data_IF_662817709577
#
_entry.id   IF_662817709577
#
_cell.length_a   1.000
_cell.length_b   1.000
_cell.length_c   1.000
_cell.angle_alpha   90.00
_cell.angle_beta   90.00
_cell.angle_gamma   90.00
#
_symmetry.space_group_name_H-M   'P 1'
#
loop_
_entity.id
_entity.type
_entity.pdbx_description
1 polymer ?
#
# COMPACT_ATOMS: atom_id res chain seq x y z
N UNK A 1 36.84 17.39 8.87
CA UNK A 1 35.69 17.25 9.59
C UNK A 1 36.29 16.94 10.96
N UNK A 2 36.17 17.69 11.84
CA UNK A 2 37.13 17.38 13.19
C UNK A 2 36.29 16.44 13.43
N UNK A 3 37.03 15.03 14.51
CA UNK A 3 36.83 14.54 15.48
C UNK A 3 35.57 14.63 16.33
N UNK A 4 34.98 15.54 17.01
CA UNK A 4 34.15 16.44 17.30
C UNK A 4 32.89 16.27 16.42
N UNK A 5 32.89 17.02 15.29
CA UNK A 5 31.74 17.03 14.42
C UNK A 5 31.52 15.86 14.16
N UNK A 6 32.14 14.54 14.22
CA UNK A 6 32.22 13.11 13.86
C UNK A 6 31.43 12.51 14.93
N UNK A 7 32.18 12.53 15.85
CA UNK A 7 30.91 12.05 16.84
C UNK A 7 29.78 12.28 17.71
N UNK A 8 29.59 13.96 17.31
CA UNK A 8 27.86 14.28 17.60
C UNK A 8 27.03 13.61 16.28
N UNK A 9 27.94 13.30 14.81
CA UNK A 9 26.84 12.76 14.29
C UNK A 9 26.83 11.65 14.22
N UNK A 10 27.58 10.92 14.99
CA UNK A 10 27.20 9.05 15.25
C UNK A 10 26.25 9.20 15.98
N UNK A 11 26.00 10.28 17.41
CA UNK A 11 25.25 10.36 18.30
C UNK A 11 23.73 10.46 17.61
N UNK A 12 24.08 11.56 17.38
CA UNK A 12 22.52 11.68 16.29
C UNK A 12 22.01 10.86 15.94
N UNK A 13 22.82 10.27 15.12
CA UNK A 13 22.48 8.81 13.91
C UNK A 13 21.61 7.58 14.70
N UNK A 14 22.70 7.56 16.32
CA UNK A 14 22.06 6.63 17.20
C UNK A 14 20.50 6.63 17.34
N UNK A 15 20.70 8.16 18.37
CA UNK A 15 19.24 8.91 18.79
C UNK A 15 18.16 8.38 17.76
N UNK A 16 18.39 8.78 16.40
CA UNK A 16 17.34 8.77 15.52
C UNK A 16 16.69 7.62 15.06
N UNK A 17 17.92 6.60 15.24
CA UNK A 17 17.80 5.14 14.75
C UNK A 17 16.59 4.70 16.39
N UNK A 18 17.04 5.01 17.37
CA UNK A 18 16.08 5.04 18.84
C UNK A 18 14.87 5.44 18.58
N UNK A 19 15.27 6.23 18.25
CA UNK A 19 13.74 7.28 18.54
C UNK A 19 12.60 6.39 17.56
N UNK A 20 13.28 6.11 16.19
CA UNK A 20 12.65 5.47 14.83
C UNK A 20 11.69 4.05 15.49
N UNK A 21 12.84 3.65 16.02
CA UNK A 21 12.84 1.80 16.80
C UNK A 21 11.63 1.90 17.54
N UNK A 22 11.61 3.13 18.55
CA UNK A 22 10.42 3.48 19.99
C UNK A 22 8.99 3.57 19.22
N UNK A 23 9.06 4.41 18.01
CA UNK A 23 7.80 4.88 17.56
C UNK A 23 7.50 3.59 16.83
N UNK A 24 8.36 2.73 16.14
CA UNK A 24 7.73 1.59 15.37
C UNK A 24 6.82 0.95 16.28
N UNK A 25 7.86 0.66 17.51
CA UNK A 25 7.21 -0.58 18.50
C UNK A 25 5.62 -0.08 18.96
N UNK A 26 5.81 1.56 19.01
CA UNK A 26 4.60 2.62 19.82
C UNK A 26 3.34 2.06 18.68
N UNK A 27 4.08 2.59 17.45
CA UNK A 27 2.69 2.68 16.64
C UNK A 27 2.16 1.32 16.03
N UNK A 28 2.74 -0.01 15.84
CA UNK A 28 2.52 -1.13 15.88
C UNK A 28 1.55 -1.71 16.87
N UNK A 29 0.30 -1.76 16.09
CA UNK A 29 -1.05 -2.47 16.88
C UNK A 29 -1.02 -3.72 15.93
N UNK A 30 -1.90 -4.65 17.03
CA UNK A 30 -2.31 -5.56 16.06
C UNK A 30 -3.77 -5.67 15.34
N UNK A 31 -3.77 -5.82 13.95
CA UNK A 31 -5.13 -5.47 13.71
C UNK A 31 -5.64 -6.12 13.75
N UNK A 32 -7.21 -6.14 13.86
CA UNK A 32 -8.50 -6.82 13.72
C UNK A 32 -8.57 -6.77 12.45
N UNK A 33 -8.60 -7.16 11.77
CA UNK A 33 -8.98 -7.53 9.75
C UNK A 33 -9.59 -8.64 9.68
N UNK A 34 -11.15 -8.05 9.25
CA UNK A 34 -11.73 -9.53 8.43
C UNK A 34 -11.40 -10.28 7.52
N UNK A 35 -10.96 -11.23 7.23
CA UNK A 35 -10.17 -11.95 6.04
C UNK A 35 -11.47 -13.25 5.64
N UNK A 36 -11.16 -13.44 4.40
CA UNK A 36 -10.11 -12.61 3.30
C UNK A 36 -10.38 -11.27 2.78
N UNK A 37 -8.68 -11.12 2.95
CA UNK A 37 -8.65 -9.18 2.48
C UNK A 37 -8.75 -9.71 0.92
N UNK A 38 -8.66 -8.15 -0.14
CA UNK A 38 -9.13 -8.05 -0.87
C UNK A 38 -7.96 -6.86 -1.54
N UNK A 39 -7.29 -6.88 -2.31
CA UNK A 39 -6.21 -5.66 -2.28
C UNK A 39 -7.05 -5.09 -4.18
N UNK A 40 -6.73 -3.93 -3.79
CA UNK A 40 -7.27 -2.92 -5.24
C UNK A 40 -6.25 -2.24 -5.58
N UNK A 41 -5.67 -2.70 -6.81
CA UNK A 41 -4.42 -1.48 -7.49
C UNK A 41 -4.80 -1.27 -8.77
N UNK A 42 -4.33 -0.02 -9.12
CA UNK A 42 -4.45 0.61 -10.28
C UNK A 42 -3.29 -0.57 -11.17
N UNK A 43 -2.29 -0.12 -10.96
CA UNK A 43 -0.91 -0.27 -11.58
C UNK A 43 -0.14 -1.64 -11.38
N UNK A 44 0.92 -2.57 -11.62
CA UNK A 44 1.23 -4.01 -10.97
C UNK A 44 2.73 -3.41 -10.08
N UNK A 45 3.05 -2.58 -10.09
CA UNK A 45 3.77 -2.06 -8.70
C UNK A 45 3.30 -1.57 -7.61
N UNK A 46 1.83 -1.08 -7.66
CA UNK A 46 1.43 -0.41 -6.35
C UNK A 46 1.49 -1.38 -5.10
N UNK A 47 2.16 -2.73 -5.24
CA UNK A 47 1.87 -3.74 -4.50
C UNK A 47 3.57 -3.38 -3.68
N UNK A 48 4.30 -3.30 -4.07
CA UNK A 48 5.80 -3.13 -3.60
C UNK A 48 6.16 -1.21 -3.45
N UNK A 49 5.13 -0.78 -4.08
CA UNK A 49 5.35 0.69 -3.92
C UNK A 49 4.35 1.23 -2.61
N UNK A 50 3.49 0.63 -2.11
CA UNK A 50 2.81 1.31 -1.35
C UNK A 50 2.09 0.33 -0.04
N UNK A 51 2.36 -1.24 -0.50
CA UNK A 51 1.76 -2.17 0.64
C UNK A 51 2.34 -2.97 0.94
N UNK A 52 3.54 -2.40 1.24
CA UNK A 52 4.34 -3.81 1.04
C UNK A 52 4.19 -3.92 2.82
N UNK A 53 4.41 -3.08 3.87
CA UNK A 53 4.31 -3.33 5.52
C UNK A 53 2.94 -3.91 5.59
N UNK A 54 1.57 -4.00 4.82
CA UNK A 54 0.37 -4.41 4.93
C UNK A 54 0.53 -6.03 4.48
N UNK A 55 1.27 -6.34 3.02
CA UNK A 55 1.19 -7.34 2.62
C UNK A 55 1.70 -8.22 3.43
N UNK A 56 3.05 -8.08 4.01
CA UNK A 56 3.78 -8.36 5.16
C UNK A 56 3.47 -8.55 6.13
N UNK A 57 2.76 -8.10 6.73
CA UNK A 57 1.62 -8.11 8.11
C UNK A 57 0.59 -9.48 8.11
N UNK A 58 0.05 -9.40 6.38
CA UNK A 58 -1.04 -10.79 6.58
C UNK A 58 -0.49 -11.50 6.25
N UNK A 59 0.88 -12.17 5.33
CA UNK A 59 1.80 -13.19 5.09
C UNK A 59 2.40 -13.59 6.50
N UNK A 60 2.49 -12.74 7.41
CA UNK A 60 2.87 -12.86 8.39
C UNK A 60 1.74 -13.95 9.77
N UNK A 61 0.61 -13.14 9.60
CA UNK A 61 -0.11 -13.87 10.23
C UNK A 61 -1.35 -14.80 9.69
N UNK A 62 -0.80 -15.36 8.61
CA UNK A 62 -1.23 -16.26 8.30
C UNK A 62 -2.97 -16.22 7.79
N UNK A 63 -3.05 -14.41 7.52
CA UNK A 63 -4.42 -14.12 6.70
C UNK A 63 -4.51 -14.22 5.32
N UNK A 64 -5.74 -14.56 4.62
CA UNK A 64 -5.30 -14.87 3.34
C UNK A 64 -5.71 -13.74 2.47
N UNK A 65 -5.31 -13.30 1.81
CA UNK A 65 -5.44 -12.38 0.65
C UNK A 65 -5.41 -12.49 -0.66
N UNK A 66 -5.79 -11.40 -1.55
CA UNK A 66 -6.13 -11.63 -2.96
C UNK A 66 -5.94 -9.98 -3.55
N UNK A 67 -5.35 -10.44 -4.52
CA UNK A 67 -5.22 -9.32 -5.70
C UNK A 67 -5.53 -8.92 -6.78
N UNK A 68 -6.68 -7.57 -6.95
CA UNK A 68 -7.03 -7.28 -8.28
C UNK A 68 -6.49 -5.84 -8.96
N UNK A 69 -6.15 -6.27 -10.16
CA UNK A 69 -5.12 -5.16 -10.95
C UNK A 69 -6.34 -5.08 -12.28
N UNK A 70 -6.28 -3.50 -11.99
CA UNK A 70 -7.09 -2.96 -13.07
C UNK A 70 -6.62 -2.70 -14.43
N UNK A 71 -5.03 -2.03 -14.09
CA UNK A 71 -4.49 -1.48 -15.70
C UNK A 71 -2.97 -2.18 -15.98
N UNK A 72 -2.52 -3.15 -16.86
CA UNK A 72 -1.65 -3.22 -16.87
C UNK A 72 -1.06 -3.55 -18.61
N UNK A 73 0.05 -3.30 -18.85
CA UNK A 73 0.46 -4.23 -20.57
C UNK A 73 0.74 -5.41 -20.16
N UNK A 74 1.04 -6.12 -21.51
CA UNK A 74 1.45 -7.53 -21.13
C UNK A 74 2.65 -8.13 -20.25
N UNK A 75 3.45 -7.09 -20.24
CA UNK A 75 5.02 -7.02 -19.88
C UNK A 75 4.91 -6.71 -18.38
N UNK A 76 3.93 -5.80 -17.78
CA UNK A 76 3.60 -5.60 -16.61
C UNK A 76 2.72 -6.47 -16.00
N UNK A 77 2.01 -7.75 -16.70
CA UNK A 77 0.96 -8.22 -16.13
C UNK A 77 1.91 -9.49 -15.68
N UNK A 78 3.09 -9.99 -16.64
CA UNK A 78 3.44 -11.07 -16.41
C UNK A 78 4.87 -10.82 -14.71
N UNK A 79 5.19 -10.13 -15.04
CA UNK A 79 5.69 -8.99 -13.87
C UNK A 79 5.01 -9.32 -12.47
N UNK A 80 3.63 -8.51 -12.27
CA UNK A 80 2.71 -9.06 -11.34
C UNK A 80 2.41 -10.71 -11.03
N UNK A 81 2.27 -10.83 -11.74
CA UNK A 81 2.01 -12.18 -11.72
C UNK A 81 3.12 -13.27 -10.99
N UNK A 82 4.29 -12.68 -11.45
CA UNK A 82 5.27 -12.78 -10.31
C UNK A 82 5.68 -12.21 -9.14
N UNK A 83 5.18 -11.14 -9.04
CA UNK A 83 5.00 -10.71 -7.65
C UNK A 83 4.04 -11.27 -6.79
N UNK A 84 3.05 -11.86 -7.37
CA UNK A 84 1.70 -12.20 -6.82
C UNK A 84 2.17 -13.92 -5.61
N UNK A 85 3.05 -14.93 -6.66
CA UNK A 85 3.60 -16.01 -6.32
C UNK A 85 4.54 -15.63 -5.23
N UNK A 86 5.22 -14.48 -5.45
CA UNK A 86 6.60 -14.16 -4.44
C UNK A 86 5.63 -13.84 -3.14
N UNK A 87 4.67 -13.29 -2.88
CA UNK A 87 3.83 -13.17 -2.22
C UNK A 87 3.06 -14.08 -1.33
N UNK A 88 3.08 -15.05 -2.42
CA UNK A 88 2.31 -16.37 -1.98
C UNK A 88 0.51 -15.82 -2.04
N UNK A 89 0.40 -15.40 -2.86
CA UNK A 89 -0.96 -15.13 -3.39
C UNK A 89 -1.79 -15.53 -4.48
N UNK A 90 -2.38 -16.10 -4.44
CA UNK A 90 -3.08 -17.72 -5.44
C UNK A 90 -3.82 -16.98 -6.15
N UNK A 91 -4.94 -15.73 -5.29
CA UNK A 91 -6.20 -15.14 -5.87
C UNK A 91 -5.60 -14.47 -6.57
N UNK A 92 -5.82 -13.91 -7.80
CA UNK A 92 -5.22 -12.21 -8.59
C UNK A 92 -6.27 -12.57 -9.79
N UNK A 93 -6.79 -11.31 -9.72
CA UNK A 93 -7.86 -11.10 -10.97
C UNK A 93 -7.06 -9.62 -11.62
N UNK A 94 -6.89 -10.01 -12.80
CA UNK A 94 -6.25 -8.90 -13.81
C UNK A 94 -7.44 -8.81 -14.96
N UNK A 95 -7.55 -7.28 -14.97
CA UNK A 95 -8.42 -6.79 -16.42
C UNK A 95 -7.65 -6.66 -17.54
N UNK A 96 -8.54 -6.52 -18.65
CA UNK A 96 -7.85 -6.26 -19.98
C UNK A 96 -7.82 -4.90 -19.65
N UNK A 97 -6.61 -4.36 -20.10
CA UNK A 97 -6.14 -2.94 -20.27
C UNK A 97 -6.77 -2.37 -20.89
N UNK A 98 -7.80 -2.43 -21.68
CA UNK A 98 -8.34 -1.89 -22.50
C UNK A 98 -9.87 -1.44 -22.20
N UNK A 99 -10.24 -2.13 -20.79
CA UNK A 99 -11.36 -1.99 -19.75
C UNK A 99 -11.09 -0.82 -19.22
N UNK A 100 -9.90 -0.61 -18.69
CA UNK A 100 -9.38 0.51 -17.92
C UNK A 100 -8.25 1.43 -17.80
N UNK A 101 -8.18 2.05 -19.08
CA UNK A 101 -7.09 2.30 -19.83
C UNK A 101 -5.98 2.84 -18.75
N UNK A 102 -4.92 3.16 -18.83
CA UNK A 102 -3.77 3.44 -18.12
C UNK A 102 -3.45 5.04 -18.39
N UNK A 103 -3.62 6.38 -17.66
CA UNK A 103 -3.38 7.67 -18.17
C UNK A 103 -3.78 8.54 -17.22
N UNK A 104 -3.67 9.89 -17.29
CA UNK A 104 -4.23 11.17 -16.58
C UNK A 104 -5.45 11.40 -17.47
N UNK A 105 -5.63 11.19 -18.73
CA UNK A 105 -7.17 11.38 -19.36
C UNK A 105 -7.79 10.59 -19.11
N UNK A 106 -7.93 9.35 -18.56
CA UNK A 106 -8.66 8.48 -19.01
C UNK A 106 -9.92 8.55 -17.50
N UNK A 107 -11.31 8.32 -17.77
CA UNK A 107 -12.01 8.47 -16.59
C UNK A 107 -12.37 6.94 -16.72
N UNK A 108 -11.98 6.18 -15.54
CA UNK A 108 -13.30 4.75 -15.82
C UNK A 108 -14.27 5.01 -15.13
N UNK A 109 -15.21 4.02 -15.74
CA UNK A 109 -16.50 3.62 -15.33
C UNK A 109 -16.51 2.69 -13.90
N UNK A 110 -17.05 4.27 -13.00
CA UNK A 110 -17.24 3.84 -11.09
C UNK A 110 -18.03 2.47 -11.26
N UNK A 111 -19.05 2.97 -12.24
CA UNK A 111 -20.40 1.88 -12.08
C UNK A 111 -20.20 0.26 -12.88
N UNK A 112 -19.12 0.10 -13.99
CA UNK A 112 -18.70 -1.27 -14.00
C UNK A 112 -17.47 -1.39 -13.31
N UNK A 113 -16.59 -1.03 -12.90
CA UNK A 113 -15.75 -1.47 -11.70
C UNK A 113 -16.44 -1.50 -10.37
N UNK A 114 -17.37 -1.18 -9.89
CA UNK A 114 -17.50 -1.54 -8.85
C UNK A 114 -18.59 -3.23 -8.90
N UNK A 115 -19.18 -3.42 -10.17
CA UNK A 115 -19.76 -4.23 -10.07
C UNK A 115 -18.52 -5.64 -10.54
N UNK A 116 -17.84 -5.18 -11.41
CA UNK A 116 -16.63 -6.08 -11.57
C UNK A 116 -16.25 -6.43 -9.99
N UNK A 117 -15.74 -5.21 -9.45
CA UNK A 117 -15.06 -6.39 -7.79
C UNK A 117 -16.14 -6.57 -6.98
N UNK A 118 -17.19 -6.41 -6.66
CA UNK A 118 -18.53 -6.71 -6.22
C UNK A 118 -18.81 -8.47 -6.76
N UNK A 119 -18.45 -8.62 -8.00
CA UNK A 119 -18.55 -10.25 -8.50
C UNK A 119 -17.28 -10.61 -7.71
N UNK A 120 -16.42 -10.55 -7.72
CA UNK A 120 -15.23 -10.65 -7.12
C UNK A 120 -15.46 -10.93 -5.71
N UNK A 121 -15.75 -9.91 -5.27
CA UNK A 121 -16.36 -9.73 -3.73
C UNK A 121 -17.09 -11.10 -3.48
N UNK A 122 -18.11 -11.64 -3.95
CA UNK A 122 -19.40 -12.40 -3.77
C UNK A 122 -18.69 -14.05 -3.79
N UNK A 123 -17.65 -13.78 -5.42
CA UNK A 123 -16.90 -15.08 -5.53
C UNK A 123 -16.07 -15.82 -4.61
N UNK A 124 -15.62 -14.90 -4.02
CA UNK A 124 -14.50 -15.26 -3.28
C UNK A 124 -14.54 -15.25 -1.37
N UNK A 125 -16.16 -14.69 -1.31
CA UNK A 125 -16.51 -14.60 -0.34
C UNK A 125 -15.44 -13.35 0.67
N UNK A 126 -15.04 -12.28 -0.22
CA UNK A 126 -14.10 -10.92 0.60
C UNK A 126 -14.61 -10.43 1.43
N UNK A 127 -14.13 -10.54 3.06
CA UNK A 127 -14.63 -9.46 3.77
C UNK A 127 -14.26 -7.78 4.09
N UNK A 128 -12.91 -7.56 3.16
CA UNK A 128 -12.08 -6.65 3.80
C UNK A 128 -11.47 -6.06 2.05
N UNK A 129 -11.83 -4.92 2.44
CA UNK A 129 -11.07 -3.66 0.95
C UNK A 129 -9.95 -3.29 1.30
N UNK A 130 -8.93 -3.40 1.09
CA UNK A 130 -7.62 -2.17 1.11
C UNK A 130 -7.03 -2.14 -0.07
N UNK A 131 -7.19 -0.46 -0.25
CA UNK A 131 -7.49 0.31 -1.16
C UNK A 131 -6.21 1.59 -1.44
N UNK A 132 -6.35 2.45 -1.95
CA UNK A 132 -6.40 3.93 -1.78
C UNK A 132 -7.15 5.20 -1.49
N UNK A 133 -6.94 6.34 -0.90
CA UNK A 133 -7.75 7.31 -0.32
C UNK A 133 -7.96 8.01 -1.45
N UNK A 134 -8.82 8.81 -1.50
CA UNK A 134 -9.55 10.16 -2.19
C UNK A 134 -8.27 10.92 -2.77
N UNK A 135 -6.91 11.20 -2.61
CA UNK A 135 -5.92 11.50 -2.53
C UNK A 135 -4.96 10.82 -4.06
N UNK A 136 -5.13 9.15 -3.94
CA UNK A 136 -4.63 8.72 -4.66
C UNK A 136 -2.98 8.55 -4.26
N UNK A 137 -2.36 8.85 -3.25
CA UNK A 137 -1.14 9.08 -2.75
C UNK A 137 -0.75 10.24 -3.28
N UNK A 138 -0.25 10.33 -4.51
CA UNK A 138 0.46 11.39 -5.43
C UNK A 138 -0.70 12.08 -6.53
N UNK A 139 -1.89 11.82 -5.69
CA UNK A 139 -2.87 12.45 -7.09
C UNK A 139 -3.05 11.53 -8.24
N UNK A 140 -2.88 10.92 -8.32
CA UNK A 140 -2.84 9.48 -9.54
C UNK A 140 -4.39 9.77 -9.89
N UNK A 141 -5.11 9.88 -11.57
CA UNK A 141 -6.47 9.44 -11.42
C UNK A 141 -7.02 8.15 -11.27
N UNK A 142 -6.09 7.09 -11.72
CA UNK A 142 -6.63 5.76 -11.53
C UNK A 142 -6.67 5.55 -10.47
N UNK A 143 -5.58 5.75 -9.30
CA UNK A 143 -6.03 5.43 -7.51
C UNK A 143 -7.28 6.11 -6.83
N UNK A 144 -7.21 7.30 -7.68
CA UNK A 144 -8.38 8.19 -7.58
C UNK A 144 -10.06 7.53 -7.91
N UNK A 145 -9.74 7.00 -9.32
CA UNK A 145 -11.18 6.09 -9.96
C UNK A 145 -11.53 5.02 -8.69
N UNK A 146 -10.48 4.39 -7.85
CA UNK A 146 -10.64 3.08 -7.52
C UNK A 146 -11.34 4.01 -6.32
N UNK A 147 -10.85 4.94 -5.22
CA UNK A 147 -11.20 5.27 -4.45
C UNK A 147 -12.92 5.77 -4.69
N UNK A 148 -13.17 6.58 -5.75
CA UNK A 148 -14.37 6.89 -6.49
C UNK A 148 -15.71 5.20 -6.45
N UNK A 149 -15.18 4.55 -6.43
CA UNK A 149 -15.75 3.25 -6.44
C UNK A 149 -16.27 2.81 -5.29
N UNK A 150 -15.58 3.31 -3.96
CA UNK A 150 -15.67 2.76 -2.88
C UNK A 150 -16.99 2.96 -2.34
N UNK A 151 -17.87 4.09 -2.29
CA UNK A 151 -19.28 3.86 -1.62
C UNK A 151 -20.38 3.00 -2.63
N UNK A 152 -19.97 3.10 -4.08
CA UNK A 152 -20.96 2.13 -4.30
C UNK A 152 -20.33 0.67 -4.50
N UNK A 153 -19.33 0.53 -4.25
CA UNK A 153 -19.25 -1.26 -3.63
C UNK A 153 -19.35 -1.85 -2.50
N UNK A 154 -19.48 -0.73 -1.36
CA UNK A 154 -20.06 -0.59 -0.17
C UNK A 154 -21.46 -1.09 -0.05
N UNK A 155 -21.95 0.07 -1.26
CA UNK A 155 -23.75 -0.09 -1.51
C UNK A 155 -23.90 -1.68 -2.09
N UNK A 156 -23.10 -2.32 -2.91
CA UNK A 156 -23.09 -3.91 -3.41
C UNK A 156 -22.98 -4.58 -2.72
N UNK A 157 -21.92 -4.30 -1.12
CA UNK A 157 -21.49 -5.50 -0.53
C UNK A 157 -21.03 -4.79 0.43
N UNK A 158 -22.39 -4.72 1.47
CA UNK A 158 -22.48 -3.24 2.95
C UNK A 158 -21.62 -4.36 3.80
N UNK A 159 -21.58 -5.52 3.80
CA UNK A 159 -21.08 -6.51 4.78
C UNK A 159 -19.66 -6.34 4.90
N UNK A 160 -18.62 -5.96 3.54
CA UNK A 160 -17.00 -5.42 3.06
C UNK A 160 -16.57 -4.67 4.29
N UNK A 161 -15.42 -4.54 5.30
CA UNK A 161 -14.99 -3.18 5.63
C UNK A 161 -14.16 -2.92 4.13
N UNK A 162 -14.04 -1.52 4.33
CA UNK A 162 -13.09 -0.95 3.27
C UNK A 162 -12.30 0.12 3.98
N UNK A 163 -10.78 -0.03 3.86
CA UNK A 163 -9.59 0.54 4.69
C UNK A 163 -9.31 1.06 3.52
N UNK A 164 -8.55 2.29 4.02
CA UNK A 164 -8.02 3.29 2.75
C UNK A 164 -6.41 3.60 3.19
N UNK A 165 -5.54 3.62 2.26
CA UNK A 165 -4.06 4.26 2.36
C UNK A 165 -3.81 5.72 2.76
N UNK A 166 -3.72 6.00 4.12
CA UNK A 166 -3.54 8.19 3.92
C UNK A 166 -2.91 8.36 3.34
N UNK A 167 -2.99 8.86 2.37
CA UNK A 167 -1.95 9.99 1.32
C UNK A 167 -1.07 10.93 2.52
N UNK A 168 0.04 11.15 2.63
CA UNK A 168 0.76 11.87 3.01
C UNK A 168 1.34 13.12 2.27
N UNK A 169 2.00 14.28 3.45
CA UNK A 169 2.33 14.61 2.43
C UNK A 169 3.82 14.92 1.96
N UNK A 170 4.25 15.79 1.12
CA UNK A 170 5.68 15.46 0.15
C UNK A 170 6.97 15.01 1.61
N UNK A 171 7.11 15.73 2.41
CA UNK A 171 7.89 15.60 3.33
C UNK A 171 7.88 14.51 4.16
N UNK A 172 6.58 14.03 4.91
CA UNK A 172 5.97 12.69 5.22
C UNK A 172 6.43 11.71 4.65
N UNK A 173 6.17 11.69 3.02
CA UNK A 173 5.83 10.70 2.25
C UNK A 173 7.15 10.19 2.07
N UNK A 174 8.47 11.06 1.78
CA UNK A 174 9.65 10.55 1.92
C UNK A 174 10.58 10.76 2.55
N UNK A 175 9.83 10.61 3.75
CA UNK A 175 11.18 10.59 5.31
C UNK A 175 9.70 9.63 5.96
N UNK A 176 10.50 8.06 6.20
CA UNK A 176 10.00 7.34 7.11
C UNK A 176 10.06 8.37 8.88
N UNK A 177 11.58 8.18 8.70
CA UNK A 177 11.71 8.38 10.37
C UNK A 177 10.59 9.46 10.61
N UNK A 178 10.21 11.35 9.95
CA UNK A 178 9.81 12.19 10.29
C UNK A 178 8.31 12.05 10.04
N UNK A 179 7.76 10.49 9.37
CA UNK A 179 6.33 9.84 9.24
C UNK A 179 6.14 9.24 10.31
N UNK A 180 7.07 8.31 10.59
CA UNK A 180 6.55 7.92 12.11
C UNK A 180 6.84 8.47 13.48
N UNK A 181 7.37 9.60 13.58
CA UNK A 181 7.19 10.18 14.86
C UNK A 181 5.89 11.03 14.42
N UNK A 182 5.53 11.79 13.43
CA UNK A 182 4.38 12.61 13.30
C UNK A 182 2.90 11.47 13.37
N UNK A 183 3.06 10.63 12.94
CA UNK A 183 1.91 9.59 12.89
C UNK A 183 2.00 8.86 14.87
N UNK A 184 2.70 8.61 14.94
CA UNK A 184 3.08 8.50 16.94
C UNK A 184 2.35 9.94 17.79
N UNK A 185 2.49 10.57 16.83
CA UNK A 185 1.44 12.30 17.66
C UNK A 185 -0.27 12.21 17.22
N UNK A 186 -0.18 11.57 16.30
CA UNK A 186 -1.58 11.85 15.86
C UNK A 186 -2.29 10.67 16.61
N UNK A 187 -3.72 11.64 16.66
CA UNK A 187 -4.61 11.16 17.79
C UNK A 187 -4.77 9.60 16.94
N UNK A 188 -5.17 8.75 18.32
CA UNK A 188 -5.38 7.59 18.13
C UNK A 188 -6.88 7.19 17.85
N UNK A 189 -7.18 7.00 16.45
CA UNK A 189 -8.62 6.96 16.35
C UNK A 189 -8.89 4.93 16.25
N UNK A 190 -9.45 4.84 16.59
CA UNK A 190 -9.99 3.00 16.53
C UNK A 190 -10.31 2.65 15.09
N UNK A 191 -10.39 3.31 14.30
CA UNK A 191 -10.41 3.48 12.81
C UNK A 191 -9.36 3.28 11.92
N UNK A 192 -8.11 3.86 12.80
CA UNK A 192 -6.52 3.94 11.96
C UNK A 192 -6.02 2.56 12.60
N UNK A 193 -5.38 1.81 11.41
CA UNK A 193 -4.87 0.54 11.39
C UNK A 193 -3.59 0.93 11.34
N UNK A 194 -2.26 0.56 11.78
CA UNK A 194 -0.85 0.88 11.38
C UNK A 194 -0.12 -0.69 11.13
N UNK A 195 0.64 -1.02 10.11
CA UNK A 195 1.51 -1.91 9.64
C UNK A 195 2.91 -1.39 9.61
N UNK A 196 3.71 -2.07 9.98
CA UNK A 196 5.22 -1.55 9.90
C UNK A 196 6.19 -2.25 9.75
N UNK A 197 7.51 -2.40 8.92
CA UNK A 197 7.90 -3.28 8.90
C UNK A 197 10.03 -2.49 9.18
N UNK A 198 10.62 -3.46 9.89
CA UNK A 198 11.86 -2.60 10.56
C UNK A 198 13.38 -2.26 9.15
N UNK A 199 12.24 -2.64 8.03
CA UNK A 199 13.29 -2.74 7.12
C UNK A 199 12.68 -2.61 5.49
N UNK A 200 13.62 -1.76 4.68
CA UNK A 200 12.78 -1.55 3.14
C UNK A 200 13.20 -2.79 1.97
N UNK A 201 13.71 -3.44 2.96
CA UNK A 201 14.48 -4.93 1.98
C UNK A 201 13.13 -5.84 1.73
N UNK A 202 12.03 -5.71 2.00
CA UNK A 202 10.85 -6.74 1.36
C UNK A 202 10.45 -5.30 0.47
N UNK A 203 10.41 -4.33 0.13
CA UNK A 203 9.88 -3.36 -0.69
C UNK A 203 10.96 -3.61 -1.73
N UNK A 204 12.24 -3.62 -1.65
CA UNK A 204 13.42 -3.40 -2.56
C UNK A 204 13.32 -4.96 -3.27
N UNK A 205 12.82 -6.02 -2.64
CA UNK A 205 12.90 -7.72 -3.15
C UNK A 205 11.87 -7.01 -3.74
N UNK A 206 10.68 -6.92 -3.61
CA UNK A 206 9.23 -7.14 -4.30
C UNK A 206 9.44 -6.47 -5.47
N UNK A 207 9.94 -4.76 -5.01
CA UNK A 207 10.53 -3.88 -6.78
C UNK A 207 11.04 -4.95 -7.42
N UNK A 208 12.42 -5.76 -7.17
CA UNK A 208 12.61 -6.15 -8.62
C UNK A 208 12.11 -7.30 -9.29
N UNK A 209 10.77 -7.31 -9.00
CA UNK A 209 9.86 -8.37 -9.58
C UNK A 209 9.70 -7.61 -10.63
N UNK A 210 9.47 -6.61 -11.09
CA UNK A 210 9.25 -5.50 -11.94
C UNK A 210 10.36 -4.60 -12.37
N UNK A 211 10.83 -5.51 -13.27
CA UNK A 211 12.32 -4.78 -13.85
C UNK A 211 11.83 -3.82 -14.82
N UNK A 212 10.92 -3.79 -15.61
CA UNK A 212 10.32 -2.63 -16.69
C UNK A 212 10.46 -1.16 -16.22
N UNK A 213 9.81 -1.41 -14.71
CA UNK A 213 9.65 -0.14 -14.05
C UNK A 213 10.52 0.20 -12.65
N UNK A 214 11.93 -0.65 -12.88
CA UNK A 214 12.51 -0.30 -11.25
C UNK A 214 13.57 0.51 -12.30
N UNK A 215 13.44 1.95 -12.49
CA UNK A 215 13.99 2.89 -12.92
C UNK A 215 15.20 3.48 -11.40
N UNK A 216 15.84 4.36 -11.90
CA UNK A 216 16.48 5.49 -10.89
C UNK A 216 16.32 6.06 -10.07
N UNK A 217 14.79 6.71 -10.11
CA UNK A 217 14.22 7.26 -9.12
C UNK A 217 13.49 6.34 -8.22
N UNK A 218 13.11 5.25 -8.40
CA UNK A 218 12.45 4.43 -7.58
C UNK A 218 13.64 3.49 -6.56
N UNK A 219 14.38 4.00 -6.57
CA UNK A 219 15.67 3.32 -5.57
C UNK A 219 15.65 4.66 -4.58
N UNK A 220 15.75 5.70 -4.81
CA UNK A 220 15.31 6.86 -3.75
C UNK A 220 14.04 6.75 -3.49
N UNK A 221 12.77 6.49 -4.11
CA UNK A 221 11.78 6.07 -3.58
C UNK A 221 11.61 4.98 -2.77
N UNK A 222 12.30 3.70 -2.67
CA UNK A 222 12.36 2.78 -1.74
C UNK A 222 13.51 3.03 -0.75
N UNK A 223 14.28 3.72 -0.50
CA UNK A 223 15.10 4.15 0.44
C UNK A 223 14.24 5.18 1.35
N UNK A 224 13.68 5.78 0.64
CA UNK A 224 13.04 7.25 1.38
C UNK A 224 11.77 6.97 1.62
N UNK A 225 10.84 6.50 0.93
CA UNK A 225 9.28 6.89 1.19
C UNK A 225 8.84 5.56 2.54
N UNK A 226 7.96 6.57 2.90
CA UNK A 226 7.16 5.89 4.29
C UNK A 226 6.37 4.56 3.88
N UNK A 227 6.09 4.41 2.64
CA UNK A 227 5.31 3.45 2.53
C UNK A 227 5.70 2.24 2.55
N UNK A 228 7.73 2.09 2.18
CA UNK A 228 8.02 1.00 2.02
C UNK A 228 8.05 0.41 3.48
N UNK A 229 8.40 1.34 4.90
CA UNK A 229 8.17 0.68 5.99
C UNK A 229 6.72 0.60 6.85
N UNK A 230 5.69 1.42 6.31
CA UNK A 230 4.77 2.05 7.55
C UNK A 230 3.51 2.25 6.40
N UNK A 231 2.06 1.90 6.72
CA UNK A 231 1.24 1.84 5.96
C UNK A 231 0.66 2.44 7.63
N UNK A 232 -0.44 3.31 7.06
CA UNK A 232 -1.54 3.80 8.03
C UNK A 232 -2.90 3.59 7.26
N UNK A 233 -3.52 2.50 7.59
CA UNK A 233 -4.61 2.42 7.07
C UNK A 233 -5.88 2.97 7.57
N UNK A 234 -7.17 3.31 7.25
CA UNK A 234 -7.72 4.32 8.07
C UNK A 234 -9.32 3.71 6.85
N UNK A 235 -10.12 3.48 8.19
CA UNK A 235 -11.51 2.51 7.85
C UNK A 235 -12.28 3.72 7.44
N UNK A 236 -12.78 3.36 5.81
CA UNK A 236 -13.61 4.54 5.13
C UNK A 236 -15.25 3.42 5.25
N UNK A 237 -15.62 2.71 5.53
CA UNK A 237 -17.00 2.08 5.74
C UNK A 237 -16.71 0.47 6.28
#
# INVERSE_FOLDING_TARGET
MSSTTIIICVILAIIIILIESWCHKAVKKQLKIRDPVLFLFAHADDDAMFFIPTIEYLKQNLIPFGMFLFSSNPIRKKEFENAAKFHKCENITICDPTKYPDGFEYHWDIMEMAKDVAELIQKENIQTIITFDKKGVSGHPNHININAALPMIHTFCPHVSIYTLKSKNIIRKYSHTIDCICSFFEKDDERTLFTVLDSNEYATSSMKLYPSQFVWFRHIYLAFSTYTKLNQLVEYY
#
